data_IF_847689409401
#
_entry.id   IF_847689409401
#
_cell.length_a   1.000
_cell.length_b   1.000
_cell.length_c   1.000
_cell.angle_alpha   90.00
_cell.angle_beta   90.00
_cell.angle_gamma   90.00
#
_symmetry.space_group_name_H-M   'P 1'
#
loop_
_entity.id
_entity.type
_entity.pdbx_description
1 polymer ?
#
# COMPACT_ATOMS: atom_id res chain seq x y z
N UNK A 1 52.54 -39.91 10.48
CA UNK A 1 51.44 -40.15 10.60
C UNK A 1 50.65 -38.56 10.95
N UNK A 2 50.49 -38.17 10.00
CA UNK A 2 49.44 -36.97 10.76
C UNK A 2 48.09 -36.94 9.53
N UNK A 3 46.79 -37.41 9.66
CA UNK A 3 46.09 -37.13 8.60
C UNK A 3 45.74 -35.86 8.77
N UNK A 4 45.37 -35.31 7.66
CA UNK A 4 44.98 -34.34 7.04
C UNK A 4 43.57 -34.36 7.28
N UNK A 5 42.82 -33.56 7.75
CA UNK A 5 41.27 -33.17 7.87
C UNK A 5 40.69 -32.59 6.73
N UNK A 6 40.44 -33.12 6.02
CA UNK A 6 39.85 -32.50 4.85
C UNK A 6 38.03 -32.03 4.78
N UNK A 7 37.62 -30.33 5.55
CA UNK A 7 36.40 -30.53 5.49
C UNK A 7 35.64 -30.61 3.52
N UNK A 8 35.09 -31.44 3.77
CA UNK A 8 34.09 -31.90 2.83
C UNK A 8 33.27 -30.56 2.30
N UNK A 9 33.71 -30.46 0.45
CA UNK A 9 32.69 -29.63 -0.33
C UNK A 9 31.28 -30.56 -0.22
N UNK A 10 30.03 -29.40 0.16
CA UNK A 10 29.01 -29.58 0.14
C UNK A 10 28.62 -29.87 -1.66
N UNK A 11 27.93 -30.90 -2.08
CA UNK A 11 27.74 -31.06 -3.48
C UNK A 11 26.75 -30.50 -4.34
N UNK A 12 26.49 -29.04 -3.75
CA UNK A 12 25.78 -28.31 -4.72
C UNK A 12 26.48 -26.64 -4.40
N UNK A 13 27.27 -26.27 -5.37
CA UNK A 13 27.93 -25.44 -5.59
C UNK A 13 27.63 -23.90 -5.34
N UNK A 14 26.67 -23.70 -4.13
CA UNK A 14 26.20 -22.52 -3.50
C UNK A 14 27.03 -22.22 -2.29
N UNK A 15 28.30 -21.17 -2.07
CA UNK A 15 28.67 -20.80 -1.12
C UNK A 15 28.77 -19.90 -0.54
N UNK A 16 28.52 -20.21 1.52
CA UNK A 16 28.04 -19.11 2.37
C UNK A 16 27.57 -17.77 2.15
N UNK A 17 28.49 -17.14 1.07
CA UNK A 17 27.77 -15.77 0.60
C UNK A 17 26.92 -15.33 0.05
N UNK A 18 26.72 -16.70 -0.56
CA UNK A 18 25.27 -16.81 -1.91
C UNK A 18 23.75 -16.48 -1.04
N UNK A 19 23.79 -17.41 0.31
CA UNK A 19 22.81 -17.04 1.45
C UNK A 19 22.99 -16.07 1.69
N UNK A 20 23.44 -14.75 1.82
CA UNK A 20 23.36 -13.58 2.43
C UNK A 20 22.85 -12.77 1.39
N UNK A 21 22.95 -12.90 0.34
CA UNK A 21 22.94 -12.35 -1.33
C UNK A 21 21.00 -12.32 -1.12
N UNK A 22 20.64 -13.49 -0.86
CA UNK A 22 19.17 -14.02 -1.56
C UNK A 22 18.00 -13.67 -0.79
N UNK A 23 18.08 -12.70 0.60
CA UNK A 23 17.06 -12.08 1.16
C UNK A 23 17.45 -10.85 0.85
N UNK A 24 17.56 -9.99 0.36
CA UNK A 24 16.66 -8.14 0.71
C UNK A 24 15.59 -8.01 1.19
N UNK A 25 15.70 -8.37 2.86
CA UNK A 25 14.44 -8.25 2.99
C UNK A 25 13.12 -7.12 2.39
N UNK A 26 12.14 -7.12 1.94
CA UNK A 26 11.50 -5.86 1.58
C UNK A 26 10.62 -5.34 2.55
N UNK A 27 11.55 -4.09 2.93
CA UNK A 27 10.71 -3.12 3.99
C UNK A 27 9.57 -2.78 3.79
N UNK A 28 8.95 -3.14 4.69
CA UNK A 28 7.54 -3.29 4.96
C UNK A 28 7.04 -2.44 6.23
N UNK A 29 7.32 -0.77 5.93
CA UNK A 29 7.19 0.03 6.84
C UNK A 29 5.80 0.82 6.46
N UNK A 30 4.77 -0.18 7.39
CA UNK A 30 3.44 0.04 7.82
C UNK A 30 3.22 0.35 9.16
N UNK A 31 2.72 0.98 9.57
CA UNK A 31 1.76 2.25 10.29
C UNK A 31 0.36 1.48 10.79
N UNK A 32 -0.22 1.23 12.05
CA UNK A 32 -1.55 1.22 11.89
C UNK A 32 -2.30 1.84 11.56
N UNK A 33 -2.09 2.85 11.21
CA UNK A 33 -2.79 4.18 10.56
C UNK A 33 -2.90 4.10 9.11
N UNK A 34 -1.85 3.91 8.97
CA UNK A 34 -1.32 3.43 6.96
C UNK A 34 -2.01 2.49 6.99
N UNK A 35 -2.10 1.34 7.99
CA UNK A 35 -2.33 0.20 7.38
C UNK A 35 -3.96 0.26 7.27
N UNK A 36 -4.94 0.93 8.40
CA UNK A 36 -6.41 1.07 8.49
C UNK A 36 -7.04 2.15 6.78
N UNK A 37 -5.80 3.06 6.29
CA UNK A 37 -5.46 3.63 5.04
C UNK A 37 -5.57 3.30 4.58
N UNK A 38 -4.95 1.76 3.92
CA UNK A 38 -4.78 0.83 2.72
C UNK A 38 -5.75 0.18 2.57
N UNK A 39 -7.04 -0.56 3.54
CA UNK A 39 -8.02 -0.94 3.43
C UNK A 39 -9.79 -1.04 3.13
N UNK A 40 -9.05 1.05 3.19
CA UNK A 40 -10.35 2.03 3.00
C UNK A 40 -10.65 2.99 2.12
N UNK A 41 -10.10 2.90 0.80
CA UNK A 41 -10.66 4.02 0.28
C UNK A 41 -10.67 5.43 0.63
N UNK A 42 -10.14 5.84 1.13
CA UNK A 42 -9.43 7.17 1.57
C UNK A 42 -8.45 7.13 1.53
N UNK A 43 -7.11 8.40 0.56
CA UNK A 43 -6.38 8.97 1.08
C UNK A 43 -6.64 10.06 2.85
N UNK A 44 -6.51 9.00 3.84
CA UNK A 44 -5.91 9.52 5.05
C UNK A 44 -4.97 10.22 4.59
N UNK A 45 -5.40 11.60 4.78
CA UNK A 45 -4.20 12.74 4.95
C UNK A 45 -3.39 11.51 5.84
N UNK A 46 -1.87 11.53 5.51
CA UNK A 46 -1.05 11.94 6.39
C UNK A 46 -1.45 13.14 7.02
N UNK A 47 -1.78 13.18 8.04
CA UNK A 47 -1.52 13.94 9.45
C UNK A 47 0.28 13.50 9.63
N UNK A 48 0.59 14.39 8.89
CA UNK A 48 1.14 15.56 8.45
C UNK A 48 1.26 16.29 9.94
N UNK A 49 1.45 15.46 11.15
CA UNK A 49 2.31 15.78 11.71
C UNK A 49 3.15 14.69 11.76
N UNK A 50 3.90 14.50 10.73
CA UNK A 50 5.60 14.72 10.69
C UNK A 50 5.79 15.32 11.56
N UNK A 51 6.48 14.98 12.83
CA UNK A 51 6.94 16.07 14.07
C UNK A 51 7.85 16.70 13.12
N UNK A 52 7.29 18.34 12.64
CA UNK A 52 8.58 19.45 11.89
C UNK A 52 10.13 19.82 12.88
N UNK A 53 10.54 18.61 12.81
CA UNK A 53 12.14 18.01 13.80
C UNK A 53 12.22 16.94 13.15
N UNK A 54 13.83 16.68 13.84
CA UNK A 54 14.41 15.23 13.61
C UNK A 54 13.65 14.07 14.43
N UNK A 55 13.11 12.84 14.39
CA UNK A 55 12.68 12.02 15.10
C UNK A 55 13.86 11.68 16.43
N UNK A 56 12.50 12.22 17.48
CA UNK A 56 13.45 12.26 19.00
C UNK A 56 13.51 10.73 19.87
N UNK A 57 13.68 9.73 19.84
CA UNK A 57 13.53 8.74 20.56
C UNK A 57 13.53 9.02 21.84
N UNK A 58 14.37 9.67 22.29
CA UNK A 58 14.03 9.67 24.07
C UNK A 58 12.97 10.70 24.54
N UNK A 59 12.62 11.38 23.78
CA UNK A 59 11.16 12.16 24.26
C UNK A 59 10.46 10.85 23.45
N UNK A 60 10.31 9.98 22.53
CA UNK A 60 9.21 8.51 22.15
C UNK A 60 9.17 7.93 23.14
N UNK A 61 10.47 7.43 23.76
CA UNK A 61 10.55 6.51 25.16
C UNK A 61 9.62 7.43 26.43
N UNK A 62 9.94 8.31 26.73
CA UNK A 62 9.62 8.81 27.79
C UNK A 62 8.26 9.34 27.72
N UNK A 63 7.12 9.10 26.08
CA UNK A 63 6.06 9.11 25.90
C UNK A 63 5.68 8.13 25.97
N UNK A 64 6.29 6.53 25.93
CA UNK A 64 5.80 5.53 25.79
C UNK A 64 5.76 4.60 27.01
N UNK A 65 6.64 5.03 28.04
CA UNK A 65 7.15 4.74 29.47
C UNK A 65 6.03 5.45 30.21
N UNK A 66 5.52 7.19 29.73
CA UNK A 66 4.24 7.58 30.51
C UNK A 66 2.89 7.12 30.05
N UNK A 67 2.78 6.01 28.98
CA UNK A 67 1.58 6.08 28.01
C UNK A 67 0.39 5.12 29.00
N UNK A 68 1.07 4.67 30.37
CA UNK A 68 0.10 3.27 30.73
C UNK A 68 -0.12 1.97 29.72
N UNK A 69 -1.16 1.94 29.52
CA UNK A 69 -2.17 0.50 28.80
C UNK A 69 -2.15 1.26 27.31
N UNK A 70 -1.34 2.10 27.04
CA UNK A 70 -2.04 2.41 25.51
C UNK A 70 -0.85 1.83 24.84
N UNK A 71 -1.01 1.24 24.08
CA UNK A 71 -0.47 0.62 22.70
C UNK A 71 0.38 1.28 22.07
N UNK A 72 -0.17 2.53 21.62
CA UNK A 72 0.31 3.55 20.49
C UNK A 72 1.72 4.24 20.50
N UNK A 73 1.52 4.65 21.66
CA UNK A 73 3.67 5.13 22.08
C UNK A 73 4.46 4.09 21.99
N UNK A 74 4.46 3.07 22.10
CA UNK A 74 5.52 1.53 22.00
C UNK A 74 5.56 1.23 20.44
N UNK A 75 4.07 1.31 20.13
CA UNK A 75 4.42 1.14 18.23
C UNK A 75 5.35 2.59 17.49
N UNK A 76 4.85 3.69 18.17
CA UNK A 76 5.98 4.89 18.10
C UNK A 76 7.40 4.58 17.62
N UNK A 77 7.66 4.64 18.90
CA UNK A 77 8.73 3.86 19.35
C UNK A 77 9.33 2.93 18.64
N UNK A 78 8.91 1.92 18.94
CA UNK A 78 9.56 0.88 17.66
C UNK A 78 9.55 1.25 16.40
N UNK A 79 8.54 2.10 15.70
CA UNK A 79 8.73 2.56 14.36
C UNK A 79 9.79 3.21 13.81
N UNK A 80 10.16 4.23 14.85
CA UNK A 80 11.67 4.89 14.74
C UNK A 80 12.71 4.28 15.51
N UNK A 81 12.80 3.22 15.89
CA UNK A 81 13.92 2.55 16.23
C UNK A 81 14.35 1.97 14.76
N UNK A 82 13.39 1.22 13.98
CA UNK A 82 13.02 0.44 12.97
C UNK A 82 13.62 1.52 11.80
N UNK A 83 13.44 2.59 12.01
CA UNK A 83 13.88 3.39 10.70
C UNK A 83 15.18 3.76 10.61
N UNK A 84 15.72 3.68 12.26
CA UNK A 84 16.95 4.22 12.22
C UNK A 84 17.98 2.50 12.25
N UNK A 85 17.37 1.92 11.81
CA UNK A 85 18.08 0.34 11.58
C UNK A 85 17.83 0.10 13.16
N UNK A 86 17.73 0.68 14.11
CA UNK A 86 18.10 -0.05 15.41
C UNK A 86 16.83 -0.86 16.05
N UNK A 87 17.69 -2.47 14.88
CA UNK A 87 16.37 -3.09 14.95
C UNK A 87 16.12 -4.13 16.43
N UNK A 88 16.99 -4.11 16.91
CA UNK A 88 16.73 -4.89 18.72
C UNK A 88 15.97 -3.81 19.47
N UNK A 89 16.20 -2.59 19.80
CA UNK A 89 15.17 -1.55 19.98
C UNK A 89 13.67 -1.48 19.83
N UNK A 90 13.71 -1.56 18.18
CA UNK A 90 12.49 -2.03 17.69
C UNK A 90 11.74 -2.92 17.98
N UNK A 91 12.15 -4.26 18.45
CA UNK A 91 11.47 -5.26 18.16
C UNK A 91 11.45 -5.36 20.07
N UNK A 92 12.31 -4.74 20.76
CA UNK A 92 11.75 -4.08 22.52
C UNK A 92 10.48 -3.60 22.38
N UNK A 93 10.36 -2.32 21.53
CA UNK A 93 9.40 -1.46 21.55
C UNK A 93 8.05 -2.10 20.83
N UNK A 94 7.87 -3.06 19.87
CA UNK A 94 6.82 -3.72 19.57
C UNK A 94 6.72 -4.54 20.38
N UNK A 95 7.48 -5.29 20.91
CA UNK A 95 6.82 -6.35 21.96
C UNK A 95 6.13 -6.18 23.21
N UNK A 96 6.02 -4.40 23.23
CA UNK A 96 5.55 -3.95 24.42
C UNK A 96 3.94 -3.48 23.99
N UNK A 97 4.68 -3.43 22.61
CA UNK A 97 3.06 -2.60 21.94
C UNK A 97 2.11 -3.97 21.97
N UNK A 98 2.08 -4.82 21.10
CA UNK A 98 1.84 -6.12 21.30
C UNK A 98 0.96 -6.51 22.70
N UNK A 99 2.20 -6.64 23.55
CA UNK A 99 2.00 -7.36 24.78
C UNK A 99 0.20 -6.47 25.58
N UNK A 100 0.38 -4.98 25.20
CA UNK A 100 -0.72 -3.87 25.56
C UNK A 100 -1.92 -4.05 24.54
N UNK A 101 -1.99 -4.48 23.12
CA UNK A 101 -3.02 -4.32 22.14
C UNK A 101 -2.18 -6.05 21.55
N UNK A 102 -3.03 -7.04 21.20
CA UNK A 102 -2.93 -8.12 20.89
C UNK A 102 -3.62 -8.57 19.60
N UNK A 103 -4.18 -7.30 19.02
CA UNK A 103 -5.88 -7.89 18.58
C UNK A 103 -5.45 -7.10 16.95
N UNK A 104 -4.52 -6.28 16.73
CA UNK A 104 -4.30 -5.35 15.75
C UNK A 104 -2.85 -6.64 15.13
N UNK A 105 -3.26 -7.07 13.81
CA UNK A 105 -2.54 -7.72 12.89
C UNK A 105 -1.35 -7.49 12.53
N UNK A 106 -0.94 -5.99 12.07
CA UNK A 106 0.25 -4.73 11.61
C UNK A 106 0.92 -4.91 12.65
N UNK A 107 0.59 -5.13 14.17
CA UNK A 107 1.69 -4.76 15.46
C UNK A 107 2.40 -5.93 15.42
N UNK A 108 1.68 -6.92 15.57
CA UNK A 108 2.57 -8.61 15.16
C UNK A 108 3.53 -8.15 14.29
N UNK A 109 2.65 -8.37 12.55
CA UNK A 109 3.67 -7.94 11.27
C UNK A 109 4.64 -7.15 11.60
N UNK A 110 4.60 -6.13 12.05
CA UNK A 110 5.93 -5.13 12.58
C UNK A 110 6.73 -5.73 13.88
N UNK A 111 6.00 -6.49 14.10
CA UNK A 111 7.43 -6.96 15.41
C UNK A 111 7.99 -8.58 14.64
N UNK A 112 7.29 -9.27 13.87
CA UNK A 112 7.90 -10.23 13.05
C UNK A 112 9.44 -9.78 11.82
N UNK A 113 8.90 -8.11 11.35
CA UNK A 113 9.78 -7.73 10.44
C UNK A 113 10.94 -7.61 11.73
N UNK A 114 10.67 -6.36 12.52
CA UNK A 114 11.94 -6.01 13.44
C UNK A 114 12.90 -7.75 13.92
N UNK A 115 12.06 -8.54 14.17
CA UNK A 115 13.09 -9.80 14.81
C UNK A 115 13.33 -10.26 13.57
N UNK A 116 12.71 -10.07 12.05
CA UNK A 116 13.80 -10.57 10.97
C UNK A 116 15.12 -10.34 10.94
N UNK A 117 14.99 -8.38 10.96
CA UNK A 117 15.72 -7.58 10.69
C UNK A 117 16.89 -7.63 12.06
N UNK A 118 16.63 -7.83 12.79
CA UNK A 118 17.37 -8.13 14.15
C UNK A 118 18.02 -9.41 14.19
N UNK A 119 17.71 -10.33 13.41
CA UNK A 119 18.66 -11.94 13.49
C UNK A 119 20.38 -11.67 12.94
N UNK A 120 20.97 -12.14 13.20
CA UNK A 120 22.05 -12.27 12.48
C UNK A 120 22.15 -13.84 11.94
N UNK A 121 21.54 -14.70 12.28
CA UNK A 121 21.77 -15.84 12.00
C UNK A 121 20.76 -16.63 11.31
N UNK A 122 19.37 -16.42 11.33
CA UNK A 122 18.74 -17.24 10.54
C UNK A 122 17.89 -16.41 9.81
N UNK A 123 17.41 -16.38 8.24
CA UNK A 123 16.79 -15.18 7.07
C UNK A 123 15.53 -15.01 8.17
N UNK A 124 15.18 -15.81 8.79
CA UNK A 124 13.33 -15.64 8.99
C UNK A 124 13.62 -17.13 10.65
N UNK A 125 14.47 -16.18 12.18
CA UNK A 125 13.75 -16.80 12.93
C UNK A 125 12.51 -17.54 13.11
N UNK A 126 12.10 -18.86 14.53
CA UNK A 126 10.95 -19.03 14.23
C UNK A 126 10.04 -18.23 14.80
N UNK A 127 10.86 -16.94 15.91
CA UNK A 127 9.77 -16.07 16.77
C UNK A 127 9.46 -14.97 16.03
N UNK A 128 9.94 -14.41 14.58
CA UNK A 128 9.45 -13.71 13.54
C UNK A 128 8.21 -14.62 13.26
N UNK A 129 8.32 -16.44 12.59
CA UNK A 129 7.24 -16.36 11.93
C UNK A 129 6.26 -16.74 13.23
N UNK A 130 6.21 -16.98 14.36
CA UNK A 130 4.94 -17.21 14.97
C UNK A 130 4.54 -15.80 14.88
N UNK A 131 5.40 -14.14 15.04
CA UNK A 131 4.51 -13.44 14.97
C UNK A 131 3.93 -12.90 13.79
N UNK A 132 4.44 -13.60 12.61
CA UNK A 132 3.49 -13.46 11.06
C UNK A 132 2.40 -14.51 11.14
N UNK A 133 2.48 -15.11 11.89
CA UNK A 133 1.50 -16.44 12.10
C UNK A 133 0.12 -15.90 12.32
N UNK A 134 0.16 -14.82 13.84
CA UNK A 134 -0.54 -14.20 14.57
C UNK A 134 -0.61 -13.30 13.41
N UNK A 135 -0.04 -12.37 12.95
CA UNK A 135 -0.99 -11.45 12.01
C UNK A 135 -1.64 -11.84 10.51
N UNK A 136 -1.72 -13.27 10.42
CA UNK A 136 -2.26 -13.73 9.23
C UNK A 136 -3.39 -14.27 9.74
N UNK A 137 -3.70 -14.69 11.21
CA UNK A 137 -4.40 -14.90 12.08
C UNK A 137 -5.81 -14.65 12.35
N UNK A 138 -5.31 -12.95 12.34
CA UNK A 138 -5.91 -11.83 12.85
C UNK A 138 -6.68 -11.19 11.48
N UNK A 139 -5.51 -10.56 10.22
CA UNK A 139 -5.68 -10.28 9.45
C UNK A 139 -5.06 -11.07 7.84
N UNK A 140 -5.92 -11.56 7.22
CA UNK A 140 -5.40 -12.86 6.19
C UNK A 140 -5.37 -12.23 5.19
N UNK A 141 -5.16 -10.40 4.88
CA UNK A 141 -4.95 -9.39 4.10
C UNK A 141 -3.46 -8.78 4.42
N UNK A 142 -3.06 -9.07 5.57
CA UNK A 142 -1.57 -8.38 5.87
C UNK A 142 -0.62 -8.92 5.01
N UNK A 143 -0.14 -7.56 4.58
CA UNK A 143 1.29 -8.11 3.19
C UNK A 143 2.91 -8.20 3.88
N UNK A 144 2.63 -7.96 4.91
CA UNK A 144 3.71 -7.86 5.63
C UNK A 144 4.06 -9.60 6.41
N UNK A 145 3.39 -9.67 6.85
CA UNK A 145 3.14 -11.45 6.85
C UNK A 145 2.49 -12.16 6.12
N UNK A 146 2.18 -11.90 5.11
CA UNK A 146 1.49 -12.30 3.80
C UNK A 146 3.37 -12.22 2.53
N UNK A 147 4.15 -11.11 3.17
CA UNK A 147 5.59 -11.41 2.25
C UNK A 147 6.23 -12.47 2.73
N UNK A 148 6.65 -12.23 4.24
CA UNK A 148 7.36 -12.97 5.46
C UNK A 148 6.89 -15.20 5.07
N UNK A 149 5.63 -14.95 4.79
CA UNK A 149 4.86 -16.33 5.05
C UNK A 149 5.20 -16.51 3.53
N UNK A 150 5.44 -16.01 2.48
CA UNK A 150 6.37 -16.24 1.23
C UNK A 150 7.58 -16.78 1.30
N UNK A 151 8.53 -15.66 2.01
CA UNK A 151 9.84 -15.89 2.19
C UNK A 151 10.05 -17.44 2.95
N UNK A 152 8.97 -17.69 3.75
CA UNK A 152 9.33 -19.02 4.21
C UNK A 152 9.14 -20.28 3.56
N UNK A 153 8.01 -20.17 2.44
CA UNK A 153 7.99 -20.77 1.53
C UNK A 153 9.55 -21.12 0.82
N UNK A 154 10.07 -20.40 -0.02
CA UNK A 154 10.84 -20.06 -0.72
C UNK A 154 11.91 -20.52 0.21
N UNK A 155 12.28 -20.77 1.56
CA UNK A 155 13.55 -21.15 2.20
C UNK A 155 13.34 -22.64 2.28
N UNK A 156 11.95 -23.16 2.45
CA UNK A 156 11.69 -24.36 2.40
C UNK A 156 11.77 -25.20 0.93
N UNK A 157 12.29 -24.28 0.19
CA UNK A 157 12.43 -24.82 -1.52
C UNK A 157 10.69 -25.01 -2.42
N UNK A 158 10.06 -24.12 -1.51
CA UNK A 158 8.96 -23.93 -2.71
C UNK A 158 8.52 -22.85 -3.38
N UNK A 159 9.51 -22.58 -4.48
CA UNK A 159 10.00 -20.90 -5.08
C UNK A 159 8.78 -20.87 -5.49
N UNK A 160 7.92 -21.88 -6.42
CA UNK A 160 6.51 -21.58 -6.90
C UNK A 160 5.80 -20.66 -6.65
N UNK A 161 5.42 -21.61 -5.24
CA UNK A 161 4.18 -21.49 -4.07
C UNK A 161 4.80 -19.61 -3.59
N UNK A 162 6.21 -19.67 -3.56
CA UNK A 162 6.50 -18.27 -2.58
C UNK A 162 6.38 -17.11 -4.17
N UNK A 163 6.73 -17.53 -5.31
CA UNK A 163 6.59 -16.99 -6.49
C UNK A 163 5.14 -16.16 -6.63
N UNK A 164 4.29 -17.56 -6.79
CA UNK A 164 2.81 -17.22 -6.93
C UNK A 164 2.34 -16.27 -5.79
N UNK A 165 2.24 -16.63 -4.40
CA UNK A 165 2.30 -15.71 -3.24
C UNK A 165 2.60 -14.14 -3.41
N UNK A 166 3.84 -14.23 -3.74
CA UNK A 166 4.32 -12.59 -3.89
C UNK A 166 3.85 -12.28 -5.06
N UNK A 167 3.60 -12.25 -6.27
CA UNK A 167 2.62 -11.79 -7.66
C UNK A 167 0.95 -11.60 -7.23
N UNK A 168 0.42 -12.11 -5.94
CA UNK A 168 -1.04 -11.88 -5.86
C UNK A 168 -0.44 -10.97 -4.74
N UNK A 169 0.38 -10.75 -3.90
CA UNK A 169 0.69 -9.59 -3.14
C UNK A 169 0.87 -8.44 -4.32
N UNK A 170 1.62 -8.56 -5.17
CA UNK A 170 1.60 -7.68 -6.16
C UNK A 170 0.90 -7.16 -6.83
N UNK A 171 -0.61 -7.93 -7.16
CA UNK A 171 -1.43 -7.45 -7.93
C UNK A 171 -2.34 -6.66 -6.92
N UNK A 172 -2.34 -6.68 -5.51
CA UNK A 172 -3.57 -6.14 -4.28
C UNK A 172 -2.69 -4.74 -4.27
N UNK A 173 -1.00 -4.78 -4.55
CA UNK A 173 -0.40 -3.33 -3.83
C UNK A 173 -0.78 -2.40 -4.51
N UNK A 174 -1.16 -0.94 -4.17
CA UNK A 174 -1.17 0.31 -4.89
C UNK A 174 0.33 0.59 -5.46
N UNK A 175 -0.65 0.92 -6.92
CA UNK A 175 0.86 1.56 -7.69
C UNK A 175 0.93 2.44 -7.10
N UNK A 176 2.90 2.86 -6.96
CA UNK A 176 3.46 3.84 -6.46
C UNK A 176 4.12 3.21 -4.76
N UNK A 177 3.35 1.96 -4.25
CA UNK A 177 3.83 1.71 -3.16
C UNK A 177 5.34 1.76 -3.27
N UNK A 178 5.98 2.07 -1.50
CA UNK A 178 6.64 2.64 -1.78
C UNK A 178 7.56 1.18 -1.34
N UNK A 179 7.23 -0.62 -1.62
CA UNK A 179 8.14 -1.48 -1.31
C UNK A 179 7.39 -2.09 -2.73
N UNK A 180 6.77 -1.44 -3.24
CA UNK A 180 6.41 -2.32 -4.87
C UNK A 180 7.72 -2.72 -6.02
N UNK A 181 8.57 -1.78 -5.88
CA UNK A 181 9.74 -2.36 -6.64
C UNK A 181 10.73 -3.02 -5.90
N UNK A 182 10.65 -3.48 -4.54
CA UNK A 182 11.38 -4.13 -3.58
C UNK A 182 10.74 -5.50 -3.72
N UNK A 183 9.55 -5.80 -3.67
CA UNK A 183 8.63 -6.83 -4.01
C UNK A 183 8.81 -7.61 -5.36
N UNK A 184 8.95 -6.86 -6.63
CA UNK A 184 9.21 -6.97 -7.73
C UNK A 184 10.47 -7.91 -8.17
N UNK A 185 11.77 -6.94 -7.25
CA UNK A 185 13.03 -7.42 -7.47
C UNK A 185 12.84 -8.68 -7.08
N UNK A 186 12.23 -9.04 -5.44
CA UNK A 186 12.38 -10.64 -5.01
C UNK A 186 11.53 -11.24 -5.52
N UNK A 187 10.51 -11.19 -6.98
CA UNK A 187 10.09 -12.11 -7.75
C UNK A 187 11.32 -12.61 -8.63
N UNK A 188 12.02 -11.27 -9.28
CA UNK A 188 12.76 -11.82 -10.35
C UNK A 188 13.70 -12.17 -9.75
N UNK A 189 14.29 -11.93 -8.99
CA UNK A 189 15.92 -12.44 -8.07
C UNK A 189 15.72 -14.16 -7.64
N UNK A 190 14.59 -14.43 -7.22
CA UNK A 190 13.79 -15.96 -6.96
C UNK A 190 13.73 -16.63 -7.87
N UNK A 191 13.17 -16.10 -9.10
CA UNK A 191 13.03 -16.79 -10.44
C UNK A 191 14.28 -16.86 -11.19
N UNK A 192 14.96 -15.73 -10.96
CA UNK A 192 16.32 -16.24 -11.89
C UNK A 192 17.70 -17.08 -11.12
N UNK A 193 17.32 -17.08 -10.12
CA UNK A 193 18.13 -18.18 -8.95
C UNK A 193 17.86 -19.97 -9.52
N UNK A 194 16.18 -19.76 -9.47
CA UNK A 194 15.76 -21.53 -9.66
C UNK A 194 15.44 -21.46 -11.00
N UNK A 195 15.25 -20.65 -11.78
CA UNK A 195 14.85 -20.61 -13.45
C UNK A 195 13.61 -20.36 -13.71
N UNK A 196 12.99 -20.41 -13.20
CA UNK A 196 11.25 -19.67 -12.67
C UNK A 196 11.14 -18.73 -13.90
N UNK A 197 10.50 -18.48 -14.98
CA UNK A 197 9.97 -17.43 -15.88
C UNK A 197 9.37 -16.65 -15.46
N UNK A 198 9.15 -15.24 -14.94
CA UNK A 198 8.06 -14.37 -13.98
C UNK A 198 8.34 -13.19 -14.48
N UNK A 199 8.27 -13.28 -15.97
CA UNK A 199 8.54 -11.70 -16.22
C UNK A 199 7.14 -11.58 -17.16
N UNK A 200 6.42 -12.48 -17.93
CA UNK A 200 4.92 -12.32 -17.75
C UNK A 200 4.36 -12.45 -17.15
N UNK A 201 4.21 -13.57 -15.83
CA UNK A 201 3.47 -13.29 -14.39
C UNK A 201 3.33 -12.03 -14.02
N UNK A 202 4.72 -11.51 -13.79
CA UNK A 202 4.71 -9.62 -13.07
C UNK A 202 3.87 -8.71 -13.91
N UNK A 203 3.93 -8.91 -15.50
CA UNK A 203 3.06 -7.86 -15.94
C UNK A 203 1.61 -8.20 -16.20
N UNK A 204 1.39 -9.29 -15.82
CA UNK A 204 -0.30 -9.78 -15.52
C UNK A 204 -0.81 -9.76 -14.31
N UNK A 205 0.30 -9.82 -13.34
CA UNK A 205 -0.12 -9.15 -11.82
C UNK A 205 -0.52 -7.84 -11.87
N UNK A 206 0.54 -6.87 -12.41
CA UNK A 206 0.24 -5.28 -12.40
C UNK A 206 -0.81 -5.04 -13.28
N UNK A 207 -1.56 -6.27 -14.54
CA UNK A 207 -1.99 -5.65 -15.02
C UNK A 207 -4.14 -5.91 -14.76
N UNK A 208 -3.85 -6.81 -13.83
CA UNK A 208 -5.11 -7.47 -12.66
C UNK A 208 -4.93 -6.36 -11.81
N UNK A 209 -4.47 -5.85 -11.37
CA UNK A 209 -4.31 -4.90 -10.21
C UNK A 209 -4.86 -3.57 -11.36
N UNK A 210 -4.39 -3.12 -12.16
CA UNK A 210 -4.98 -2.16 -13.24
C UNK A 210 -6.89 -2.33 -13.19
N UNK A 211 -6.81 -3.50 -13.79
CA UNK A 211 -8.21 -3.87 -13.77
C UNK A 211 -9.14 -3.75 -12.53
N UNK A 212 -8.37 -3.87 -11.42
CA UNK A 212 -9.20 -3.82 -10.06
C UNK A 212 -9.46 -2.58 -10.12
N UNK A 213 -8.31 -1.89 -10.03
CA UNK A 213 -8.17 0.02 -9.51
C UNK A 213 -9.31 0.67 -10.83
N UNK A 214 -9.43 0.26 -11.77
CA UNK A 214 -10.03 0.41 -13.68
C UNK A 214 -11.50 -0.03 -12.60
N UNK A 215 -11.88 -0.93 -12.02
CA UNK A 215 -13.41 -1.08 -11.20
C UNK A 215 -13.55 0.18 -10.47
N UNK A 216 -12.88 0.80 -9.96
CA UNK A 216 -13.09 1.86 -9.10
C UNK A 216 -12.57 3.37 -9.03
N UNK A 217 -12.35 3.09 -10.41
CA UNK A 217 -12.64 4.57 -11.62
C UNK A 217 -12.50 4.05 -12.77
N UNK A 218 -14.00 5.01 -13.70
CA UNK A 218 -13.94 4.40 -14.84
C UNK A 218 -13.46 4.68 -15.98
N UNK A 219 -12.08 3.68 -16.00
CA UNK A 219 -11.15 3.64 -17.28
C UNK A 219 -11.62 2.64 -18.48
N UNK A 220 -12.05 3.68 -19.22
CA UNK A 220 -11.51 3.50 -20.82
C UNK A 220 -12.16 2.22 -21.61
N UNK A 221 -12.82 2.26 -22.59
CA UNK A 221 -12.49 1.06 -23.47
C UNK A 221 -11.53 0.26 -23.70
N UNK A 222 -11.34 -0.94 -23.72
CA UNK A 222 -10.10 -2.31 -24.15
C UNK A 222 -10.22 -1.52 -26.06
N UNK A 223 -8.97 -1.68 -26.31
CA UNK A 223 -8.85 -1.35 -27.83
C UNK A 223 -10.00 -2.05 -28.94
N UNK A 224 -10.70 -3.11 -28.22
CA UNK A 224 -11.27 -4.09 -28.80
C UNK A 224 -12.94 -3.29 -28.76
N UNK A 225 -13.18 -2.57 -27.50
CA UNK A 225 -14.17 -1.63 -27.02
C UNK A 225 -14.58 -0.51 -28.08
N UNK A 226 -12.59 -0.08 -28.35
CA UNK A 226 -13.03 1.42 -29.10
C UNK A 226 -13.03 0.81 -30.13
N UNK A 227 -12.71 0.10 -31.14
CA UNK A 227 -13.34 -0.72 -32.07
C UNK A 227 -14.88 -0.90 -32.31
N UNK A 228 -15.67 -1.20 -31.14
CA UNK A 228 -17.00 -1.12 -31.46
C UNK A 228 -17.58 0.32 -30.82
N UNK A 229 -16.91 1.20 -30.29
CA UNK A 229 -16.97 2.48 -30.03
C UNK A 229 -17.27 3.47 -30.98
N UNK A 230 -16.89 3.18 -32.08
CA UNK A 230 -17.47 3.77 -33.56
C UNK A 230 -18.93 3.79 -34.24
N UNK A 231 -19.41 2.91 -33.18
CA UNK A 231 -20.93 2.74 -33.77
C UNK A 231 -22.08 3.16 -32.61
N UNK A 232 -21.69 4.01 -31.48
CA UNK A 232 -22.29 4.20 -30.36
C UNK A 232 -23.15 5.54 -31.03
N UNK A 233 -24.61 5.62 -31.05
CA UNK A 233 -25.18 6.85 -31.38
C UNK A 233 -25.37 7.65 -30.73
N UNK A 234 -24.88 9.16 -31.35
CA UNK A 234 -24.86 10.31 -29.94
C UNK A 234 -25.80 10.61 -28.61
N UNK A 235 -27.15 10.15 -29.21
CA UNK A 235 -27.69 10.15 -28.32
C UNK A 235 -28.03 9.10 -27.22
N UNK A 236 -27.25 8.10 -27.32
CA UNK A 236 -26.71 7.01 -26.62
C UNK A 236 -25.43 7.26 -25.32
N UNK A 237 -24.14 8.39 -26.00
CA UNK A 237 -23.17 8.88 -25.43
C UNK A 237 -23.75 9.84 -24.69
N UNK A 238 -24.63 10.59 -24.72
CA UNK A 238 -25.00 11.61 -23.93
C UNK A 238 -26.03 10.99 -22.54
N UNK A 239 -26.87 10.20 -22.97
CA UNK A 239 -27.02 9.11 -21.95
C UNK A 239 -26.18 8.97 -21.32
N UNK A 240 -25.30 8.22 -21.24
CA UNK A 240 -24.34 7.55 -20.24
C UNK A 240 -23.44 8.53 -19.66
N UNK A 241 -23.29 9.85 -20.48
CA UNK A 241 -22.50 10.86 -19.56
C UNK A 241 -23.77 11.63 -18.90
N UNK A 242 -24.81 11.62 -18.84
CA UNK A 242 -25.94 12.28 -18.23
C UNK A 242 -26.07 11.54 -16.69
N UNK A 243 -25.89 9.94 -16.51
CA UNK A 243 -25.63 9.09 -15.64
C UNK A 243 -24.54 9.01 -14.95
N UNK A 244 -23.09 9.21 -15.50
CA UNK A 244 -22.04 9.81 -14.56
C UNK A 244 -22.46 11.37 -13.84
N UNK A 245 -22.51 12.49 -14.64
CA UNK A 245 -22.81 13.78 -13.60
C UNK A 245 -23.83 13.32 -12.83
N UNK A 246 -24.74 12.73 -12.78
CA UNK A 246 -26.12 12.36 -11.79
C UNK A 246 -25.45 11.34 -10.30
N UNK A 247 -24.18 10.97 -10.47
CA UNK A 247 -23.70 10.01 -9.69
C UNK A 247 -22.55 11.13 -9.19
N UNK A 248 -21.97 12.30 -9.81
CA UNK A 248 -21.11 13.14 -8.86
C UNK A 248 -21.81 14.00 -8.39
N UNK A 249 -23.07 14.06 -8.78
CA UNK A 249 -24.21 15.19 -7.82
C UNK A 249 -24.65 14.61 -6.54
N UNK A 250 -25.11 13.24 -6.41
CA UNK A 250 -24.88 12.83 -5.51
C UNK A 250 -23.95 12.61 -4.34
N UNK A 251 -22.80 12.48 -5.21
CA UNK A 251 -21.69 12.47 -3.86
C UNK A 251 -21.42 13.73 -3.09
N UNK A 252 -21.57 14.87 -4.34
CA UNK A 252 -21.34 16.05 -3.27
C UNK A 252 -22.40 16.50 -2.49
N UNK A 253 -23.81 16.07 -2.70
CA UNK A 253 -24.50 15.69 -1.87
C UNK A 253 -23.62 15.59 -0.35
N UNK A 254 -23.34 14.39 -0.66
CA UNK A 254 -23.02 14.10 0.60
C UNK A 254 -21.40 14.48 1.57
N UNK A 255 -20.93 14.76 0.22
CA UNK A 255 -19.87 15.68 0.62
C UNK A 255 -19.09 16.93 -0.24
N UNK A 256 -20.33 18.09 0.91
CA UNK A 256 -20.53 19.68 0.17
C UNK A 256 -18.71 20.48 0.24
N UNK A 257 -18.05 19.74 0.96
CA UNK A 257 -16.99 20.55 1.05
C UNK A 257 -15.39 20.08 -0.16
N UNK A 258 -16.40 19.18 -1.14
CA UNK A 258 -15.43 18.88 -2.05
C UNK A 258 -15.31 19.92 -2.99
N UNK A 259 -14.38 21.09 -3.20
CA UNK A 259 -14.56 22.19 -3.97
C UNK A 259 -13.61 21.83 -5.76
N UNK A 260 -13.38 20.60 -5.18
CA UNK A 260 -12.79 19.79 -6.88
C UNK A 260 -13.93 19.18 -7.30
N UNK A 261 -14.50 18.45 -7.02
CA UNK A 261 -15.59 17.52 -7.43
C UNK A 261 -16.48 18.83 -8.00
N UNK A 262 -16.93 19.81 -6.88
CA UNK A 262 -18.07 21.22 -7.33
C UNK A 262 -16.82 21.72 -8.96
N UNK A 263 -15.86 22.18 -8.99
CA UNK A 263 -15.66 22.50 -10.28
C UNK A 263 -15.70 21.33 -11.02
N UNK A 264 -15.57 20.42 -11.22
CA UNK A 264 -15.58 19.15 -12.10
C UNK A 264 -17.31 18.86 -12.86
N UNK A 265 -17.96 19.12 -12.13
CA UNK A 265 -19.46 19.09 -12.03
C UNK A 265 -19.82 20.07 -12.98
N UNK A 266 -19.52 21.41 -12.65
CA UNK A 266 -20.00 22.31 -13.36
C UNK A 266 -19.03 22.64 -14.83
N UNK A 267 -17.92 21.77 -14.89
CA UNK A 267 -16.92 21.55 -16.19
C UNK A 267 -18.01 20.37 -17.58
N UNK A 268 -18.59 19.59 -16.31
CA UNK A 268 -19.53 18.15 -17.56
C UNK A 268 -20.54 18.89 -17.66
N UNK A 269 -21.30 19.53 -16.92
CA UNK A 269 -22.52 20.15 -17.41
C UNK A 269 -22.35 21.21 -18.76
N UNK A 270 -21.75 21.92 -18.54
CA UNK A 270 -20.76 23.04 -19.42
C UNK A 270 -20.99 21.99 -21.00
N UNK A 271 -19.67 20.70 -20.99
CA UNK A 271 -19.29 19.64 -22.15
C UNK A 271 -20.76 19.13 -22.32
N UNK A 272 -21.81 18.81 -21.89
CA UNK A 272 -23.39 18.54 -21.87
C UNK A 272 -24.01 19.69 -22.55
N UNK A 273 -23.51 20.80 -23.19
CA UNK A 273 -24.72 22.02 -22.93
C UNK A 273 -25.67 22.28 -22.25
N UNK A 274 -25.26 21.84 -20.85
CA UNK A 274 -26.52 22.33 -19.73
C UNK A 274 -26.16 23.48 -19.17
N UNK A 275 -26.39 25.04 -19.62
CA UNK A 275 -25.47 26.08 -18.61
C UNK A 275 -26.35 26.73 -17.70
N UNK A 276 -27.97 26.34 -17.65
CA UNK A 276 -28.52 26.65 -16.78
C UNK A 276 -28.13 25.75 -14.75
N UNK A 277 -27.54 24.02 -15.19
CA UNK A 277 -27.37 23.26 -14.28
C UNK A 277 -26.09 23.64 -14.01
N UNK A 278 -25.25 23.69 -15.01
CA UNK A 278 -23.60 24.34 -14.41
C UNK A 278 -24.01 25.45 -13.36
N UNK A 279 -24.87 26.70 -13.85
CA UNK A 279 -24.45 27.64 -12.57
C UNK A 279 -25.09 27.44 -11.29
N UNK A 280 -26.37 26.32 -11.24
CA UNK A 280 -26.98 25.59 -9.88
C UNK A 280 -26.24 24.90 -9.44
N UNK A 281 -24.94 24.30 -10.40
CA UNK A 281 -24.07 23.60 -9.01
C UNK A 281 -22.73 25.03 -8.95
N UNK A 282 -22.46 25.80 -9.46
CA UNK A 282 -22.01 26.99 -8.84
C UNK A 282 -22.37 27.54 -7.48
N UNK A 283 -23.79 28.08 -7.68
CA UNK A 283 -24.34 28.56 -6.85
C UNK A 283 -24.34 27.41 -5.23
N UNK A 284 -24.20 26.40 -5.36
CA UNK A 284 -24.44 25.30 -4.62
C UNK A 284 -22.64 25.04 -4.07
N UNK A 285 -21.99 25.25 -4.75
CA UNK A 285 -20.71 25.11 -4.31
C UNK A 285 -19.63 26.45 -4.05
N UNK A 286 -20.48 27.26 -4.33
CA UNK A 286 -20.26 28.87 -3.42
C UNK A 286 -20.79 28.93 -2.12
N UNK A 287 -22.11 28.22 -1.57
CA UNK A 287 -22.77 28.60 -0.82
C UNK A 287 -21.87 26.91 0.01
N UNK A 288 -21.28 25.78 -0.05
CA UNK A 288 -21.52 25.20 0.59
C UNK A 288 -19.46 25.68 1.08
N UNK A 289 -18.86 26.09 0.11
CA UNK A 289 -16.99 26.73 0.34
C UNK A 289 -17.02 27.74 -0.30
N UNK A 290 -17.54 28.70 1.43
CA UNK A 290 -16.92 30.33 1.43
C UNK A 290 -16.08 30.18 1.05
N UNK A 291 -14.50 29.85 1.89
CA UNK A 291 -13.01 29.93 2.08
C UNK A 291 -12.44 30.07 0.43
N UNK A 292 -13.35 29.15 -0.48
CA UNK A 292 -12.68 28.55 -1.82
C UNK A 292 -13.69 29.67 -2.68
N UNK A 293 -14.12 30.50 -2.60
CA UNK A 293 -14.92 31.18 -3.13
C UNK A 293 -13.96 32.07 -4.15
N UNK A 294 -13.32 32.87 -4.19
CA UNK A 294 -12.54 33.29 -5.50
C UNK A 294 -12.23 32.41 -6.45
N UNK A 295 -11.62 30.78 -6.36
CA UNK A 295 -11.23 30.08 -7.08
C UNK A 295 -12.41 29.52 -8.08
N UNK A 296 -13.64 29.03 -6.76
CA UNK A 296 -14.24 28.60 -7.81
C UNK A 296 -15.00 29.67 -8.55
N UNK A 297 -15.32 30.26 -8.12
CA UNK A 297 -15.80 31.69 -9.58
C UNK A 297 -14.69 31.92 -10.74
N UNK A 298 -13.22 31.86 -10.19
CA UNK A 298 -12.36 32.02 -11.14
C UNK A 298 -12.12 30.80 -12.64
N UNK A 299 -12.62 29.47 -11.92
CA UNK A 299 -12.64 28.10 -12.51
C UNK A 299 -14.20 28.33 -13.45
N UNK A 300 -14.80 29.12 -13.02
CA UNK A 300 -16.48 28.48 -13.22
C UNK A 300 -16.41 29.95 -14.23
N UNK A 301 -16.11 31.03 -14.75
CA UNK A 301 -15.80 31.90 -15.30
C UNK A 301 -14.81 31.64 -16.42
N UNK A 302 -13.70 31.38 -16.42
CA UNK A 302 -12.87 30.38 -17.31
C UNK A 302 -13.71 29.60 -18.25
N UNK A 303 -15.01 28.81 -18.05
CA UNK A 303 -15.88 27.65 -18.40
C UNK A 303 -16.71 28.87 -19.19
N UNK A 304 -17.10 30.03 -18.99
CA UNK A 304 -18.54 30.99 -18.99
C UNK A 304 -19.69 31.24 -18.63
N UNK A 305 -19.60 30.32 -17.30
CA UNK A 305 -20.61 30.17 -16.29
C UNK A 305 -20.56 31.55 -15.18
N UNK A 306 -21.51 32.49 -15.55
CA UNK A 306 -21.05 33.15 -14.17
C UNK A 306 -22.35 33.15 -13.00
#
# INVERSE_FOLDING_TARGET
>A
MHASENPKTLENGISRPQLGVLFGAVLLLITVVGYKAWDGGSEAKASGQDPAGPINIEQLRATADAAGDNALPWQQLGFAHFQRGEFLEAEAAYERSVALDDDEAVLWSALGEARVMASQREPLPPSALEAFNRAIELDPSDPRARYFLNVQKDLDGDHNSAIAGWLALLAETPQSAPWETDLIRTIEQVGAINGIDVEERIVIAQAVRGSTAVSDTPRGPTQAQIAAAGSIPPSEQRTMAEGMVGRLERRLAKNPSDVQGWIMLIRSRMTLDQPDLANEALQAALATNPASEARIREEAALLGVR
#
